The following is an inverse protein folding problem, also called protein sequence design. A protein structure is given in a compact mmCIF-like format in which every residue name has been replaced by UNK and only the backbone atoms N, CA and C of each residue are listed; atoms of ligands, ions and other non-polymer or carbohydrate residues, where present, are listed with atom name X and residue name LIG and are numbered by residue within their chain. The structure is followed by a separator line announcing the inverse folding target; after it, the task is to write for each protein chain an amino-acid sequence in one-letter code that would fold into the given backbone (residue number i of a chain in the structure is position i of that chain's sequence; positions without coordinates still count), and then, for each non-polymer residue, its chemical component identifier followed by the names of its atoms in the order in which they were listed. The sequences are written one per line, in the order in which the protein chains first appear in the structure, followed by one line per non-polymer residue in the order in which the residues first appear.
data_IF_614428030564
#
_entry.id   IF_614428030564
#
_cell.length_a   1.000
_cell.length_b   1.000
_cell.length_c   1.000
_cell.angle_alpha   90.00
_cell.angle_beta   90.00
_cell.angle_gamma   90.00
#
_symmetry.space_group_name_H-M   'P 1'
#
loop_
_entity.id
_entity.type
_entity.pdbx_description
1 polymer ?
#
# COMPACT_ATOMS: atom_id res chain seq x y z
N UNK A 1 21.41 5.67 83.19
CA UNK A 1 22.44 5.24 83.19
C UNK A 1 22.55 3.79 83.86
N UNK A 2 23.71 3.17 82.39
CA UNK A 2 23.74 1.45 82.82
C UNK A 2 22.78 0.83 82.38
N UNK A 3 22.69 -0.22 81.16
CA UNK A 3 23.81 -0.59 80.58
C UNK A 3 23.41 -2.10 81.41
N UNK A 4 23.37 -3.59 80.84
CA UNK A 4 23.87 -3.92 79.43
C UNK A 4 22.99 -5.38 79.41
N UNK A 5 22.75 -5.62 78.13
CA UNK A 5 23.04 -6.73 77.30
C UNK A 5 22.27 -8.36 77.05
N UNK A 6 21.80 -8.61 76.26
CA UNK A 6 21.99 -9.98 75.41
C UNK A 6 20.86 -11.23 76.13
N UNK A 7 20.39 -11.51 75.31
CA UNK A 7 20.68 -12.58 73.57
C UNK A 7 19.38 -13.50 73.48
N UNK A 8 18.76 -13.54 72.39
CA UNK A 8 17.96 -14.60 71.80
C UNK A 8 17.67 -14.46 70.31
N UNK A 9 18.41 -14.83 69.50
CA UNK A 9 18.05 -14.92 68.52
C UNK A 9 16.82 -15.85 68.00
N UNK A 10 16.00 -15.50 68.26
CA UNK A 10 14.83 -16.40 67.54
C UNK A 10 14.58 -16.61 65.88
N UNK A 11 15.27 -17.61 65.67
CA UNK A 11 15.11 -18.48 65.06
C UNK A 11 13.39 -17.92 64.11
N UNK A 12 13.18 -17.65 62.82
CA UNK A 12 12.71 -17.07 62.15
C UNK A 12 13.06 -18.01 60.80
N UNK A 13 13.06 -19.35 60.87
CA UNK A 13 13.16 -20.70 59.93
C UNK A 13 11.36 -20.76 59.98
N UNK A 14 11.55 -20.05 58.77
CA UNK A 14 9.56 -20.71 58.20
C UNK A 14 10.05 -20.08 56.88
N UNK A 15 9.53 -20.81 55.97
CA UNK A 15 8.98 -20.61 54.46
C UNK A 15 9.99 -20.05 53.72
N UNK A 16 10.77 -20.87 53.02
CA UNK A 16 11.50 -21.10 51.75
C UNK A 16 11.08 -22.76 51.29
N UNK A 17 9.68 -23.07 50.60
CA UNK A 17 9.43 -24.41 49.73
C UNK A 17 8.91 -23.52 48.54
N UNK A 18 9.24 -23.25 47.87
CA UNK A 18 8.30 -22.00 46.84
C UNK A 18 9.26 -23.33 45.52
N UNK A 19 8.75 -24.63 45.58
CA UNK A 19 8.64 -25.25 43.97
C UNK A 19 8.22 -24.17 42.71
N UNK A 20 9.34 -23.53 42.28
CA UNK A 20 9.55 -22.71 40.79
C UNK A 20 9.68 -24.09 39.73
N UNK A 21 8.58 -24.70 39.69
CA UNK A 21 8.58 -26.19 38.76
C UNK A 21 8.87 -25.02 36.81
N UNK A 22 10.24 -24.87 36.92
CA UNK A 22 10.95 -24.14 35.47
C UNK A 22 9.90 -25.02 34.25
N UNK A 23 9.18 -24.15 33.80
CA UNK A 23 8.49 -25.35 32.20
C UNK A 23 9.94 -25.77 31.69
N UNK A 24 10.27 -26.98 32.03
CA UNK A 24 11.11 -28.10 30.85
C UNK A 24 10.56 -27.49 29.42
N UNK A 25 11.57 -26.41 28.91
CA UNK A 25 11.71 -26.20 27.27
C UNK A 25 11.84 -28.12 26.49
N UNK A 26 11.09 -28.24 26.01
CA UNK A 26 10.80 -29.31 25.12
C UNK A 26 11.30 -28.19 23.81
N UNK A 27 12.42 -28.58 23.02
CA UNK A 27 12.05 -28.43 21.53
C UNK A 27 11.64 -26.68 21.22
N UNK A 28 12.98 -25.88 21.94
CA UNK A 28 13.03 -24.33 21.30
C UNK A 28 13.29 -24.56 19.55
N UNK A 29 12.67 -25.14 19.07
CA UNK A 29 12.17 -24.29 17.72
C UNK A 29 11.58 -23.32 17.75
N UNK A 30 12.08 -22.29 17.26
CA UNK A 30 10.90 -21.15 17.23
C UNK A 30 9.76 -21.44 16.74
N UNK A 31 8.36 -21.81 17.16
CA UNK A 31 7.16 -21.66 17.06
C UNK A 31 7.15 -20.39 15.29
N UNK A 32 7.09 -20.90 14.60
CA UNK A 32 6.85 -20.36 13.19
C UNK A 32 5.63 -19.77 13.18
N UNK A 33 5.41 -18.65 13.65
CA UNK A 33 4.06 -17.43 13.55
C UNK A 33 3.19 -17.17 12.01
N UNK A 34 2.78 -18.63 12.08
CA UNK A 34 2.08 -18.57 10.69
C UNK A 34 0.47 -18.20 10.67
N UNK A 35 0.04 -18.34 12.12
CA UNK A 35 -1.25 -18.00 12.15
C UNK A 35 -2.11 -16.56 12.18
N UNK A 36 -3.30 -16.20 11.36
CA UNK A 36 -3.73 -14.66 11.36
C UNK A 36 -4.79 -14.87 12.58
N UNK A 37 -4.71 -14.02 13.80
CA UNK A 37 -5.30 -13.71 14.48
C UNK A 37 -6.19 -12.69 14.43
N UNK A 38 -5.84 -11.64 13.59
CA UNK A 38 -6.74 -10.90 13.33
C UNK A 38 -8.46 -10.92 12.36
N UNK A 39 -9.05 -10.15 12.62
CA UNK A 39 -10.49 -10.12 12.43
C UNK A 39 -10.69 -9.52 10.99
N UNK A 40 -11.29 -10.73 10.00
CA UNK A 40 -10.69 -10.44 8.13
C UNK A 40 -11.97 -9.72 8.25
N UNK A 41 -11.60 -8.42 7.22
CA UNK A 41 -12.49 -7.25 7.53
C UNK A 41 -13.39 -7.65 6.11
N UNK A 42 -13.64 -8.44 5.36
CA UNK A 42 -14.16 -8.82 3.85
C UNK A 42 -13.94 -10.59 4.11
N UNK A 43 -15.26 -10.84 3.48
CA UNK A 43 -15.61 -12.08 2.82
C UNK A 43 -15.82 -12.35 1.62
N UNK A 44 -16.44 -11.56 1.00
CA UNK A 44 -16.28 -11.78 -0.54
C UNK A 44 -15.41 -11.18 -1.51
N UNK A 45 -15.20 -11.09 -2.71
CA UNK A 45 -14.19 -10.75 -3.54
C UNK A 45 -14.88 -9.13 -3.68
N UNK A 46 -15.87 -8.81 -3.94
CA UNK A 46 -16.72 -7.64 -4.26
C UNK A 46 -16.43 -6.40 -3.48
N UNK A 47 -16.22 -6.97 -1.72
CA UNK A 47 -16.25 -6.24 -1.00
C UNK A 47 -14.27 -5.50 -0.37
N UNK A 48 -13.88 -6.05 -1.37
CA UNK A 48 -12.03 -5.52 -1.23
C UNK A 48 -12.11 -4.32 -1.73
N UNK A 49 -10.59 -3.34 -1.57
CA UNK A 49 -10.11 -2.27 -2.22
C UNK A 49 -9.64 -2.47 -3.10
N UNK A 50 -9.72 -2.33 -3.74
CA UNK A 50 -9.33 -2.22 -5.43
C UNK A 50 -7.97 -1.45 -5.67
N UNK A 51 -6.70 -1.50 -6.12
CA UNK A 51 -5.96 -0.81 -6.04
C UNK A 51 -5.70 -0.38 -7.59
N UNK A 52 -5.71 0.72 -8.71
CA UNK A 52 -5.73 0.91 -9.93
C UNK A 52 -4.08 0.16 -10.36
N UNK A 53 -3.87 -0.42 -10.85
CA UNK A 53 -2.46 -0.84 -11.58
C UNK A 53 -1.81 0.36 -12.87
N UNK A 54 -1.17 1.27 -12.14
CA UNK A 54 -0.64 2.22 -12.88
C UNK A 54 0.81 2.66 -13.09
N UNK A 55 1.25 3.09 -13.73
CA UNK A 55 2.49 2.72 -13.99
C UNK A 55 3.32 1.93 -14.89
N UNK A 56 5.05 1.70 -14.74
CA UNK A 56 5.09 0.55 -15.23
C UNK A 56 5.81 -0.29 -14.09
N UNK A 57 5.94 -0.08 -12.39
CA UNK A 57 6.16 -1.41 -11.74
C UNK A 57 5.21 -0.27 -10.54
N UNK A 58 5.01 -1.38 -9.69
CA UNK A 58 4.51 -1.51 -7.52
C UNK A 58 4.80 -1.84 -7.05
N UNK A 59 5.63 -1.22 -6.16
CA UNK A 59 6.25 -1.96 -5.15
C UNK A 59 5.44 -1.86 -4.18
N UNK A 60 5.19 -3.22 -3.22
CA UNK A 60 3.91 -2.97 -2.48
C UNK A 60 4.65 -3.57 -1.34
N UNK A 61 4.04 -3.73 0.11
CA UNK A 61 4.38 -5.14 0.86
C UNK A 61 3.04 -5.65 1.77
N UNK A 62 2.93 -6.42 1.79
CA UNK A 62 1.93 -7.48 2.47
C UNK A 62 2.71 -7.51 3.95
N UNK A 63 1.88 -6.53 4.99
CA UNK A 63 2.89 -6.86 6.50
C UNK A 63 1.58 -6.71 7.60
N UNK A 64 1.24 -6.17 8.29
CA UNK A 64 0.35 -6.12 9.93
C UNK A 64 -0.47 -5.33 9.59
N UNK A 65 -0.25 -3.98 8.64
CA UNK A 65 -0.74 -2.92 8.52
C UNK A 65 -2.09 -3.63 6.98
N UNK A 66 -1.58 -4.08 6.57
CA UNK A 66 -2.36 -4.60 5.47
C UNK A 66 -3.48 -5.65 6.15
N UNK A 67 -5.09 -5.69 4.78
CA UNK A 67 -6.02 -6.13 5.30
C UNK A 67 -5.92 -7.69 5.38
N UNK A 68 -7.13 -8.00 6.22
CA UNK A 68 -7.20 -9.61 5.81
C UNK A 68 -8.63 -9.99 5.90
N UNK A 69 -8.61 -11.24 4.52
CA UNK A 69 -9.83 -11.54 3.87
C UNK A 69 -9.93 -12.84 4.40
N UNK A 70 -11.16 -12.99 4.32
CA UNK A 70 -11.35 -14.70 4.12
C UNK A 70 -11.08 -14.90 2.95
N UNK A 71 -10.26 -16.65 2.90
CA UNK A 71 -10.27 -17.14 1.83
C UNK A 71 -10.97 -18.62 1.93
N UNK A 72 -11.00 -19.32 1.21
CA UNK A 72 -11.61 -20.90 1.03
C UNK A 72 -10.74 -21.38 1.91
N UNK A 73 -9.46 -21.53 1.53
CA UNK A 73 -7.64 -22.36 2.19
C UNK A 73 -8.12 -21.05 3.85
N UNK A 74 -8.62 -20.34 4.38
CA UNK A 74 -8.79 -19.42 5.53
C UNK A 74 -8.29 -18.42 5.47
N UNK A 75 -8.11 -17.38 6.63
CA UNK A 75 -7.82 -16.20 6.89
C UNK A 75 -6.38 -15.86 5.86
N UNK A 76 -6.03 -14.64 5.21
CA UNK A 76 -4.83 -14.40 4.69
C UNK A 76 -4.69 -13.36 4.92
N UNK A 77 -3.46 -12.55 4.53
CA UNK A 77 -3.56 -10.83 4.21
C UNK A 77 -3.07 -10.62 3.03
N UNK A 78 -3.57 -9.75 1.87
CA UNK A 78 -3.93 -9.75 1.00
C UNK A 78 -3.56 -8.32 0.18
N UNK A 79 -3.24 -8.43 -0.81
CA UNK A 79 -3.17 -7.64 -1.55
C UNK A 79 -3.86 -7.79 -3.29
N UNK A 80 -5.26 -6.42 -3.34
CA UNK A 80 -5.96 -6.28 -4.75
C UNK A 80 -5.55 -4.93 -5.66
N UNK A 81 -5.65 -5.30 -6.54
CA UNK A 81 -5.31 -4.96 -8.10
C UNK A 81 -6.77 -4.65 -9.52
N UNK A 82 -6.73 -3.36 -9.80
CA UNK A 82 -7.60 -3.62 -10.63
C UNK A 82 -7.25 -3.13 -12.30
N UNK A 83 -6.87 -3.64 -13.11
CA UNK A 83 -6.61 -3.06 -14.22
C UNK A 83 -7.30 -1.98 -14.58
N UNK A 84 -6.35 -0.87 -15.10
CA UNK A 84 -7.44 0.54 -15.77
C UNK A 84 -8.11 0.20 -16.97
N UNK A 85 -9.32 1.16 -17.09
CA UNK A 85 -10.05 0.54 -18.08
C UNK A 85 -9.92 1.06 -19.52
N UNK A 86 -8.80 1.92 -19.95
CA UNK A 86 -7.96 2.15 -21.06
C UNK A 86 -6.91 0.97 -21.18
N UNK A 87 -6.27 0.39 -20.37
CA UNK A 87 -5.86 -1.16 -21.12
C UNK A 87 -6.48 -2.54 -21.10
N UNK A 88 -6.32 -2.81 -22.54
CA UNK A 88 -7.10 -3.49 -22.83
C UNK A 88 -6.69 -5.35 -22.49
N UNK A 89 -5.47 -5.42 -22.62
CA UNK A 89 -4.39 -6.12 -22.08
C UNK A 89 -3.29 -5.72 -21.70
N UNK A 90 -3.06 -6.56 -20.36
CA UNK A 90 -1.53 -6.45 -19.35
C UNK A 90 -1.06 -7.22 -19.20
N UNK A 91 0.55 -7.65 -19.67
CA UNK A 91 1.28 -8.26 -18.97
C UNK A 91 1.51 -8.41 -17.52
N UNK A 92 1.18 -9.01 -16.81
CA UNK A 92 1.85 -8.39 -15.50
C UNK A 92 3.22 -9.51 -15.17
N UNK A 93 4.26 -9.16 -14.08
CA UNK A 93 4.84 -10.03 -13.42
C UNK A 93 4.96 -9.68 -12.76
N UNK A 94 4.72 -10.69 -11.75
CA UNK A 94 4.57 -10.51 -10.24
C UNK A 94 5.89 -11.22 -9.58
N UNK A 95 6.68 -10.57 -8.87
CA UNK A 95 8.10 -11.06 -8.18
C UNK A 95 7.66 -11.10 -6.56
N UNK A 96 8.02 -12.38 -5.71
CA UNK A 96 7.76 -11.97 -4.52
C UNK A 96 9.30 -12.11 -3.70
N UNK A 97 9.95 -10.85 -2.78
CA UNK A 97 11.30 -10.75 -3.19
C UNK A 97 11.29 -12.09 -1.68
N UNK A 98 12.51 -12.99 -1.31
CA UNK A 98 13.31 -13.52 -0.65
C UNK A 98 14.36 -12.74 0.38
N UNK A 99 14.16 -12.81 1.48
CA UNK A 99 15.08 -12.21 2.32
C UNK A 99 15.35 -13.07 3.71
N UNK A 100 16.40 -12.73 4.36
CA UNK A 100 16.71 -13.40 5.12
C UNK A 100 15.52 -13.93 6.31
N UNK A 101 14.78 -12.93 6.46
CA UNK A 101 13.69 -13.15 7.79
C UNK A 101 12.42 -13.91 7.11
N UNK A 102 12.45 -14.06 6.02
CA UNK A 102 11.68 -15.00 5.41
C UNK A 102 10.98 -14.73 3.72
N UNK A 103 9.82 -15.21 2.87
CA UNK A 103 9.63 -14.67 1.92
C UNK A 103 8.06 -14.82 1.57
N UNK A 104 7.30 -14.30 1.35
CA UNK A 104 5.66 -14.34 1.13
C UNK A 104 5.40 -15.27 -0.44
N UNK A 105 4.88 -16.21 0.46
CA UNK A 105 4.51 -17.30 -0.42
C UNK A 105 3.17 -17.00 -1.41
N UNK A 106 3.36 -16.59 -2.58
CA UNK A 106 2.03 -16.01 -3.35
C UNK A 106 1.25 -17.06 -3.90
N UNK A 107 0.03 -16.41 -3.62
CA UNK A 107 -1.35 -17.30 -4.41
C UNK A 107 -1.84 -16.51 -5.14
N UNK A 108 -2.76 -16.34 -6.34
CA UNK A 108 -2.98 -15.40 -7.51
C UNK A 108 -4.43 -15.82 -7.85
N UNK A 109 -5.29 -15.11 -7.28
CA UNK A 109 -6.48 -15.27 -8.23
C UNK A 109 -7.34 -14.13 -8.97
N UNK A 110 -7.37 -14.36 -10.53
CA UNK A 110 -7.02 -13.56 -11.82
C UNK A 110 -9.28 -13.74 -11.90
N UNK A 111 -10.01 -12.47 -10.95
CA UNK A 111 -11.55 -12.21 -11.16
C UNK A 111 -11.99 -11.76 -12.24
N UNK A 112 -13.36 -12.19 -12.94
CA UNK A 112 -14.58 -11.16 -14.22
C UNK A 112 -14.76 -9.95 -13.62
N UNK A 113 -15.14 -9.48 -14.52
CA UNK A 113 -15.88 -7.99 -13.80
C UNK A 113 -17.33 -8.41 -13.00
N UNK A 114 -17.54 -9.78 -12.91
CA UNK A 114 -18.44 -9.74 -11.45
C UNK A 114 -17.46 -10.26 -10.27
N UNK A 115 -16.67 -10.58 -10.17
CA UNK A 115 -15.83 -11.04 -8.95
C UNK A 115 -15.37 -12.32 -8.45
N UNK A 116 -15.95 -13.16 -9.79
CA UNK A 116 -15.70 -14.52 -9.92
C UNK A 116 -14.33 -15.04 -10.18
N UNK A 117 -14.05 -16.09 -9.44
CA UNK A 117 -12.80 -16.42 -10.01
C UNK A 117 -12.33 -16.85 -11.19
N UNK A 118 -11.87 -16.62 -12.14
CA UNK A 118 -11.28 -17.59 -13.65
C UNK A 118 -10.41 -18.40 -13.69
N UNK A 119 -9.26 -17.61 -13.38
CA UNK A 119 -8.09 -18.42 -13.26
C UNK A 119 -6.97 -18.06 -11.74
N UNK A 120 -7.20 -19.17 -11.26
CA UNK A 120 -5.68 -19.22 -9.89
C UNK A 120 -4.53 -19.68 -10.19
N UNK A 121 -3.86 -19.35 -9.90
CA UNK A 121 -1.78 -19.63 -9.99
C UNK A 121 -1.82 -19.88 -8.99
N UNK A 122 -1.04 -20.85 -8.67
CA UNK A 122 -0.36 -21.56 -7.45
C UNK A 122 1.08 -21.15 -7.03
N UNK A 123 1.43 -21.58 -6.68
CA UNK A 123 2.36 -21.48 -5.99
C UNK A 123 3.59 -22.26 -7.10
N UNK A 124 3.24 -23.06 -6.90
CA UNK A 124 3.79 -24.20 -8.43
C UNK A 124 4.45 -23.92 -9.34
N UNK A 125 3.32 -22.66 -10.07
CA UNK A 125 3.45 -22.36 -11.45
C UNK A 125 4.52 -21.15 -11.42
N UNK A 126 5.24 -20.64 -9.99
CA UNK A 126 5.92 -19.46 -9.78
C UNK A 126 7.28 -20.34 -10.49
N UNK A 127 8.08 -19.41 -11.00
CA UNK A 127 9.73 -19.89 -11.55
C UNK A 127 10.43 -19.23 -9.69
N UNK A 128 11.76 -19.77 -9.80
CA UNK A 128 12.67 -19.86 -8.40
C UNK A 128 13.59 -18.72 -9.51
N UNK A 129 13.82 -17.50 -9.31
CA UNK A 129 14.65 -16.65 -9.82
C UNK A 129 16.22 -16.89 -8.84
N UNK A 130 17.14 -16.99 -8.80
CA UNK A 130 18.38 -17.04 -7.90
C UNK A 130 18.34 -15.27 -8.09
N UNK A 131 19.27 -15.25 -6.48
CA UNK A 131 20.28 -13.74 -6.51
C UNK A 131 21.16 -13.60 -7.29
N UNK A 132 20.97 -12.55 -8.23
CA UNK A 132 22.40 -11.74 -8.99
C UNK A 132 22.63 -10.32 -8.31
N UNK A 133 23.59 -9.80 -9.18
CA UNK A 133 24.27 -8.26 -8.60
C UNK A 133 23.42 -7.49 -7.89
N UNK A 134 22.32 -7.70 -8.55
CA UNK A 134 21.36 -6.32 -8.63
C UNK A 134 20.06 -6.63 -8.00
N UNK A 135 20.07 -7.65 -7.27
CA UNK A 135 18.24 -8.15 -6.90
C UNK A 135 18.43 -9.60 -5.90
N UNK A 136 17.42 -9.85 -5.32
CA UNK A 136 17.77 -10.91 -4.63
C UNK A 136 17.00 -12.23 -4.87
N UNK A 137 16.61 -13.45 -4.55
CA UNK A 137 16.67 -14.36 -5.00
C UNK A 137 14.65 -14.35 -4.98
N UNK A 138 13.92 -14.48 -5.90
CA UNK A 138 12.25 -14.09 -6.23
C UNK A 138 11.64 -15.41 -6.27
N UNK A 139 10.30 -15.97 -6.09
CA UNK A 139 9.46 -16.15 -6.87
C UNK A 139 8.76 -15.11 -7.93
N UNK A 140 9.06 -15.53 -9.14
CA UNK A 140 8.32 -15.24 -10.14
C UNK A 140 7.39 -15.80 -11.06
N UNK A 141 6.42 -14.64 -11.33
CA UNK A 141 5.25 -15.31 -12.32
C UNK A 141 4.86 -14.46 -13.40
N UNK A 142 5.07 -14.45 -14.80
CA UNK A 142 4.09 -13.91 -16.15
C UNK A 142 3.08 -14.20 -16.40
N UNK A 143 2.24 -13.19 -16.24
CA UNK A 143 0.73 -13.62 -16.65
C UNK A 143 0.11 -12.09 -17.62
N UNK A 144 -1.21 -12.70 -18.24
CA UNK A 144 -1.67 -11.66 -18.92
C UNK A 144 -3.10 -11.55 -18.24
N UNK A 145 -3.00 -10.19 -18.06
CA UNK A 145 -4.79 -10.16 -17.82
C UNK A 145 -5.64 -9.61 -18.88
N UNK A 146 -6.54 -9.63 -19.01
CA UNK A 146 -7.61 -8.91 -19.98
C UNK A 146 -8.94 -8.27 -19.36
N UNK A 147 -9.23 -7.03 -19.90
CA UNK A 147 -10.38 -6.06 -19.63
C UNK A 147 -11.49 -6.65 -19.51
N UNK A 148 -11.50 -7.64 -20.30
CA UNK A 148 -12.98 -8.11 -20.86
C UNK A 148 -13.09 -9.68 -19.69
N UNK A 149 -12.26 -10.26 -19.42
CA UNK A 149 -12.03 -11.34 -18.86
C UNK A 149 -11.69 -11.79 -17.17
N UNK A 150 -10.15 -10.82 -16.77
CA UNK A 150 -9.94 -10.97 -15.79
C UNK A 150 -9.30 -9.47 -15.54
N UNK A 151 -10.20 -8.30 -15.18
CA UNK A 151 -9.78 -7.26 -14.79
C UNK A 151 -9.55 -7.12 -13.22
N UNK A 152 -9.64 -8.10 -12.58
CA UNK A 152 -9.31 -8.06 -11.18
C UNK A 152 -8.50 -9.27 -10.49
N UNK A 153 -6.84 -8.51 -9.99
CA UNK A 153 -6.55 -9.37 -9.44
C UNK A 153 -6.84 -9.18 -7.54
N UNK A 154 -6.22 -10.65 -7.19
CA UNK A 154 -5.95 -11.06 -5.51
C UNK A 154 -4.85 -11.54 -5.28
N UNK A 155 -3.55 -11.27 -4.72
CA UNK A 155 -2.29 -11.55 -4.09
C UNK A 155 -2.69 -12.11 -2.68
N UNK A 156 -2.64 -13.51 -2.27
CA UNK A 156 -2.38 -13.76 -0.84
C UNK A 156 -1.23 -14.81 -0.89
N UNK A 157 -1.57 -15.32 0.84
CA UNK A 157 -0.39 -16.71 0.86
C UNK A 157 -1.85 -17.80 1.88
N UNK A 158 -2.15 -18.85 1.27
CA UNK A 158 -2.76 -19.67 2.40
C UNK A 158 -2.40 -20.18 3.44
N UNK A 159 -2.73 -20.32 4.52
CA UNK A 159 -1.62 -21.43 5.55
C UNK A 159 -0.81 -22.09 5.17
N UNK A 160 -1.24 -23.02 4.32
CA UNK A 160 -0.31 -24.28 3.71
C UNK A 160 0.82 -23.52 3.31
N UNK A 161 0.58 -22.52 2.59
CA UNK A 161 2.02 -21.61 1.79
C UNK A 161 2.73 -21.37 2.94
N UNK A 162 1.93 -20.55 4.15
CA UNK A 162 3.19 -20.30 5.28
C UNK A 162 3.60 -21.28 6.13
N UNK A 163 3.15 -22.05 5.79
CA UNK A 163 4.15 -23.71 6.81
C UNK A 163 5.09 -23.83 6.18
N UNK A 164 5.13 -23.59 4.81
CA UNK A 164 6.18 -24.35 4.06
C UNK A 164 7.08 -23.27 3.90
N UNK A 165 8.62 -23.76 3.32
CA UNK A 165 9.89 -23.00 3.34
C UNK A 165 10.49 -23.72 1.79
N UNK A 166 11.42 -22.94 1.13
CA UNK A 166 12.26 -23.01 0.54
C UNK A 166 13.31 -22.89 0.41
N UNK A 167 14.27 -24.13 -0.24
CA UNK A 167 15.56 -23.92 -0.78
C UNK A 167 16.06 -23.30 -1.28
N UNK A 168 17.13 -22.39 -1.38
CA UNK A 168 17.66 -21.62 -2.96
C UNK A 168 19.00 -22.07 -2.87
N UNK A 169 19.62 -22.76 -3.68
CA UNK A 169 20.94 -22.61 -4.23
C UNK A 169 21.84 -21.87 -4.16
N UNK A 170 23.03 -22.46 -3.31
CA UNK A 170 23.89 -21.24 -3.05
C UNK A 170 24.10 -21.01 -3.85
N UNK A 171 24.86 -19.00 -3.85
CA UNK A 171 25.36 -18.57 -5.12
C UNK A 171 26.31 -18.99 -5.82
N UNK A 172 28.15 -19.45 -4.83
CA UNK A 172 28.82 -19.91 -5.39
C UNK A 172 28.61 -21.96 -6.28
N UNK A 173 27.53 -22.28 -6.04
CA UNK A 173 27.30 -23.35 -6.68
C UNK A 173 26.36 -23.20 -8.23
N UNK A 174 25.68 -22.13 -8.33
CA UNK A 174 25.09 -21.70 -9.65
C UNK A 174 26.42 -21.47 -10.05
N UNK A 175 27.06 -20.46 -9.49
CA UNK A 175 28.57 -19.45 -10.52
C UNK A 175 28.93 -21.31 -11.16
N UNK A 176 29.82 -21.69 -10.25
CA UNK A 176 30.20 -22.87 -10.43
C UNK A 176 30.16 -24.03 -11.51
N UNK A 177 28.77 -23.92 -11.54
CA UNK A 177 27.95 -24.46 -12.74
C UNK A 177 27.84 -23.70 -14.29
N UNK A 178 27.71 -22.57 -14.12
CA UNK A 178 27.79 -21.71 -15.07
C UNK A 178 29.59 -21.90 -15.55
N UNK A 179 30.42 -21.84 -14.77
CA UNK A 179 31.99 -22.04 -14.85
C UNK A 179 32.48 -22.93 -15.55
N UNK A 180 31.27 -24.02 -15.18
CA UNK A 180 32.22 -25.13 -15.53
C UNK A 180 32.61 -26.03 -14.81
N UNK A 181 33.26 -25.04 -13.59
CA UNK A 181 34.19 -26.12 -12.56
C UNK A 181 33.57 -26.44 -11.52
N UNK A 182 34.20 -27.74 -10.76
CA UNK A 182 33.71 -28.41 -9.66
C UNK A 182 32.92 -27.64 -8.92
N UNK A 183 31.89 -28.24 -8.20
CA UNK A 183 30.49 -27.74 -7.55
C UNK A 183 31.10 -28.13 -6.27
N UNK A 184 31.10 -26.41 -5.29
CA UNK A 184 31.88 -26.40 -3.76
C UNK A 184 31.10 -27.06 -2.87
N UNK A 185 31.61 -27.67 -1.85
CA UNK A 185 30.75 -28.19 -0.67
C UNK A 185 30.41 -27.40 0.18
N UNK A 186 29.30 -26.53 -0.15
CA UNK A 186 28.44 -25.56 0.77
C UNK A 186 27.38 -26.29 0.32
N UNK A 187 26.29 -25.73 2.01
CA UNK A 187 25.44 -26.17 2.13
C UNK A 187 24.13 -24.51 1.30
N UNK A 188 23.44 -25.42 0.90
CA UNK A 188 21.97 -24.45 0.46
C UNK A 188 21.20 -23.76 1.25
N UNK A 189 20.70 -22.44 1.31
CA UNK A 189 19.87 -21.67 2.40
C UNK A 189 19.07 -22.26 2.26
N UNK A 190 18.23 -22.19 3.85
CA UNK A 190 16.75 -22.62 3.32
C UNK A 190 15.92 -21.47 4.03
N UNK A 191 14.95 -20.59 3.49
CA UNK A 191 13.80 -19.76 3.64
C UNK A 191 12.33 -19.99 3.68
N UNK A 192 12.59 -19.90 5.19
CA UNK A 192 10.95 -19.71 5.76
C UNK A 192 9.59 -19.18 4.95
N UNK A 193 8.51 -19.33 4.22
CA UNK A 193 7.72 -18.62 4.12
C UNK A 193 7.40 -17.63 5.16
N UNK A 194 6.42 -17.14 5.28
CA UNK A 194 6.09 -15.76 6.09
C UNK A 194 5.01 -15.40 5.67
N UNK A 195 4.27 -14.94 7.11
CA UNK A 195 2.89 -14.02 6.82
C UNK A 195 3.06 -12.87 5.99
N UNK A 196 3.68 -12.23 6.06
CA UNK A 196 4.38 -11.21 5.30
C UNK A 196 5.50 -10.96 4.42
N UNK A 197 5.41 -10.41 3.21
CA UNK A 197 6.95 -10.35 2.76
C UNK A 197 6.88 -8.91 1.65
N UNK A 198 7.96 -8.67 1.20
CA UNK A 198 7.43 -7.67 -0.31
C UNK A 198 7.62 -8.34 -1.54
N UNK A 199 6.71 -7.33 -2.98
CA UNK A 199 6.23 -8.06 -3.80
C UNK A 199 6.49 -6.67 -4.46
N UNK A 200 6.79 -6.65 -5.95
CA UNK A 200 7.03 -5.82 -7.08
C UNK A 200 5.87 -6.62 -8.15
N UNK A 201 5.09 -5.71 -8.65
CA UNK A 201 4.55 -5.74 -10.05
C UNK A 201 5.38 -5.06 -11.30
N UNK A 202 5.57 -5.63 -12.51
CA UNK A 202 5.84 -5.00 -13.55
C UNK A 202 5.07 -5.10 -14.79
N UNK A 203 4.77 -3.75 -14.88
CA UNK A 203 3.28 -3.73 -15.16
C UNK A 203 3.42 -3.31 -17.33
N UNK A 204 3.44 -4.18 -18.10
CA UNK A 204 3.59 -3.68 -19.71
C UNK A 204 2.15 -3.89 -19.95
N UNK A 205 1.39 -2.66 -20.67
CA UNK A 205 0.63 -3.07 -21.37
C UNK A 205 0.71 -3.12 -22.46
N UNK A 206 0.13 -4.42 -23.48
CA UNK A 206 0.13 -4.88 -24.21
C UNK A 206 -0.72 -3.87 -25.87
N UNK A 207 -1.77 -3.59 -25.36
CA UNK A 207 -2.96 -3.01 -25.63
C UNK A 207 -3.45 -1.92 -25.28
N UNK A 208 -3.10 -1.16 -25.47
CA UNK A 208 -4.18 0.49 -25.06
C UNK A 208 -5.07 0.77 -26.29
N UNK A 209 -6.28 1.02 -25.05
CA UNK A 209 -7.50 1.50 -26.40
C UNK A 209 -7.19 3.23 -26.02
N UNK A 210 -7.70 3.82 -27.44
CA UNK A 210 -7.77 4.90 -27.93
C UNK A 210 -8.41 5.39 -26.64
N UNK A 211 -7.99 6.40 -25.80
CA UNK A 211 -9.09 7.06 -24.68
C UNK A 211 -10.25 7.97 -25.62
N UNK A 212 -11.42 7.82 -25.76
CA UNK A 212 -12.70 8.10 -26.14
C UNK A 212 -12.84 9.19 -24.55
N UNK A 213 -12.41 10.04 -24.70
CA UNK A 213 -12.73 10.98 -23.75
C UNK A 213 -14.40 11.76 -23.74
N UNK A 214 -15.26 10.61 -23.74
CA UNK A 214 -17.11 10.50 -23.74
C UNK A 214 -17.72 9.99 -22.75
N UNK A 215 -17.00 10.13 -21.44
CA UNK A 215 -17.41 9.59 -20.34
C UNK A 215 -17.43 10.75 -19.40
N UNK A 216 -16.91 11.77 -19.50
CA UNK A 216 -17.65 13.15 -18.75
C UNK A 216 -19.37 11.96 -17.63
N UNK A 217 -19.09 11.79 -16.64
CA UNK A 217 -20.46 11.45 -16.00
C UNK A 217 -20.84 12.70 -16.45
N UNK A 218 -22.18 12.86 -16.92
CA UNK A 218 -22.83 13.97 -17.29
C UNK A 218 -24.10 13.32 -16.10
N UNK A 219 -23.90 14.07 -14.75
CA UNK A 219 -25.02 13.99 -14.06
C UNK A 219 -26.55 13.86 -14.43
N UNK A 220 -27.58 12.88 -13.98
CA UNK A 220 -28.65 12.95 -14.69
C UNK A 220 -29.48 14.20 -14.57
N UNK A 221 -29.84 14.93 -15.57
CA UNK A 221 -30.20 15.96 -15.74
C UNK A 221 -31.65 15.86 -15.50
N UNK A 222 -32.07 15.86 -14.47
CA UNK A 222 -33.67 15.65 -14.13
C UNK A 222 -34.50 16.74 -14.51
N UNK A 223 -35.53 15.77 -15.70
CA UNK A 223 -36.39 16.17 -16.63
C UNK A 223 -37.54 17.11 -15.71
N UNK A 224 -37.72 18.52 -15.98
CA UNK A 224 -38.90 19.18 -15.25
C UNK A 224 -40.20 18.31 -15.75
N UNK A 225 -40.78 17.98 -14.68
CA UNK A 225 -42.30 17.31 -14.95
C UNK A 225 -43.38 19.33 -14.98
N UNK A 226 -44.43 19.48 -15.93
CA UNK A 226 -45.01 20.42 -15.59
C UNK A 226 -46.11 19.97 -14.41
N UNK A 227 -45.64 21.19 -13.76
CA UNK A 227 -46.50 21.60 -12.56
C UNK A 227 -47.57 22.89 -12.70
N UNK A 228 -49.12 22.61 -13.12
CA UNK A 228 -50.26 23.10 -12.76
C UNK A 228 -50.50 24.70 -11.92
N UNK A 229 -50.63 25.43 -13.00
CA UNK A 229 -50.80 26.64 -12.49
C UNK A 229 -51.94 27.00 -11.94
N UNK A 230 -51.96 27.68 -10.45
CA UNK A 230 -52.89 27.97 -9.45
C UNK A 230 -52.47 29.63 -8.96
N UNK A 231 -53.24 30.71 -9.25
CA UNK A 231 -53.11 31.93 -9.18
C UNK A 231 -52.99 32.59 -7.82
N UNK A 232 -51.60 32.72 -7.35
CA UNK A 232 -52.28 34.01 -5.85
C UNK A 232 -51.56 35.22 -6.13
N UNK A 233 -51.39 36.20 -6.22
CA UNK A 233 -51.18 37.77 -5.43
C UNK A 233 -49.83 38.03 -5.79
N UNK A 234 -50.21 39.73 -6.59
CA UNK A 234 -49.08 40.53 -6.89
C UNK A 234 -48.32 41.03 -5.93
N UNK A 235 -46.99 40.84 -5.65
CA UNK A 235 -46.04 41.82 -4.63
C UNK A 235 -44.71 42.22 -5.95
N UNK A 236 -44.73 43.40 -6.10
CA UNK A 236 -43.92 44.36 -7.00
C UNK A 236 -42.46 44.34 -6.29
N UNK A 237 -40.76 44.67 -6.86
CA UNK A 237 -40.16 43.85 -7.50
C UNK A 237 -38.79 44.52 -6.34
N UNK A 238 -37.75 43.37 -5.86
CA UNK A 238 -36.35 43.12 -5.87
C UNK A 238 -35.44 42.47 -6.71
N UNK A 239 -34.28 43.57 -7.87
CA UNK A 239 -33.70 42.20 -8.82
C UNK A 239 -32.78 41.35 -8.52
N UNK A 240 -32.72 40.46 -8.20
CA UNK A 240 -31.31 39.72 -8.26
C UNK A 240 -30.85 38.91 -9.44
N UNK A 241 -29.70 39.13 -9.43
CA UNK A 241 -29.07 39.04 -11.07
C UNK A 241 -29.07 37.41 -11.05
N UNK A 242 -28.83 37.44 -12.50
CA UNK A 242 -28.30 36.17 -13.46
C UNK A 242 -26.39 35.69 -12.66
N UNK A 243 -26.60 34.49 -12.74
CA UNK A 243 -24.93 34.65 -12.70
C UNK A 243 -24.50 34.16 -13.64
N UNK A 244 -23.73 35.44 -13.89
CA UNK A 244 -22.71 35.85 -14.71
C UNK A 244 -21.49 34.81 -14.70
N UNK A 245 -20.90 34.67 -15.80
CA UNK A 245 -19.69 33.89 -15.93
C UNK A 245 -17.92 34.33 -15.42
N UNK A 246 -17.80 34.34 -14.19
CA UNK A 246 -16.66 35.05 -13.81
C UNK A 246 -15.38 34.01 -13.82
N UNK A 247 -14.09 34.54 -13.84
CA UNK A 247 -13.13 34.01 -14.08
C UNK A 247 -12.31 33.66 -12.57
N UNK A 248 -10.99 32.85 -12.51
CA UNK A 248 -10.23 32.22 -11.82
C UNK A 248 -9.78 33.62 -11.33
N UNK A 249 -10.28 34.28 -10.41
CA UNK A 249 -9.29 35.59 -9.65
C UNK A 249 -9.48 35.12 -7.64
N UNK A 250 -8.19 34.69 -7.75
CA UNK A 250 -8.23 34.29 -6.05
C UNK A 250 -9.02 35.21 -5.30
N UNK A 251 -9.60 34.67 -4.33
CA UNK A 251 -9.81 35.47 -2.93
C UNK A 251 -9.17 36.47 -2.44
N UNK A 252 -9.67 37.36 -1.81
CA UNK A 252 -9.22 38.68 -1.26
C UNK A 252 -7.97 38.00 0.31
N UNK A 253 -8.77 36.99 0.60
CA UNK A 253 -8.22 36.75 2.02
C UNK A 253 -7.11 35.46 1.76
N UNK A 254 -7.80 35.02 0.76
CA UNK A 254 -6.14 33.54 0.41
C UNK A 254 -5.13 34.66 0.23
N UNK A 255 -5.50 35.68 -1.07
CA UNK A 255 -4.15 36.74 -1.40
C UNK A 255 -3.76 37.29 -0.33
N UNK A 256 -3.98 37.99 0.97
CA UNK A 256 -3.53 38.27 2.06
C UNK A 256 -2.89 37.03 2.75
N UNK A 257 -3.22 36.25 2.86
CA UNK A 257 -2.23 35.35 3.31
C UNK A 257 -1.38 34.41 2.93
N UNK A 258 -1.19 34.51 1.62
CA UNK A 258 0.44 34.15 0.88
C UNK A 258 1.14 35.57 0.74
N UNK A 259 0.79 36.75 0.51
CA UNK A 259 1.15 38.17 1.10
C UNK A 259 2.60 37.61 1.99
N UNK A 260 1.39 37.85 3.16
CA UNK A 260 1.85 37.52 4.72
C UNK A 260 2.83 36.50 5.04
N UNK A 261 2.97 35.35 4.27
CA UNK A 261 3.72 34.58 4.34
C UNK A 261 4.65 34.55 3.66
N UNK A 262 5.16 35.23 2.44
CA UNK A 262 5.95 35.81 1.18
C UNK A 262 6.91 36.65 1.85
N UNK A 263 6.20 38.02 2.86
CA UNK A 263 6.95 38.93 3.86
C UNK A 263 7.66 38.25 5.15
N UNK A 264 7.01 37.23 5.66
CA UNK A 264 7.38 36.61 6.98
C UNK A 264 8.94 35.95 6.43
N UNK A 265 8.90 35.25 5.11
CA UNK A 265 10.08 34.02 4.10
C UNK A 265 11.40 35.04 4.31
N UNK A 266 10.94 36.49 3.38
CA UNK A 266 11.92 37.71 2.88
C UNK A 266 12.21 38.01 4.48
N UNK A 267 11.46 38.42 5.36
CA UNK A 267 12.09 39.05 6.58
C UNK A 267 13.19 38.18 7.64
N UNK A 268 12.98 36.94 7.38
CA UNK A 268 13.72 35.41 7.46
C UNK A 268 14.95 35.20 6.57
N UNK A 269 15.36 36.08 5.75
CA UNK A 269 16.34 35.82 4.75
C UNK A 269 15.95 34.31 4.00
N UNK A 270 15.02 33.49 4.42
CA UNK A 270 14.40 32.52 3.41
C UNK A 270 13.46 32.74 1.90
N UNK A 271 14.78 33.02 0.98
CA UNK A 271 14.36 33.45 -0.29
C UNK A 271 13.70 32.01 -1.24
N UNK A 272 14.48 30.85 -0.94
CA UNK A 272 14.06 29.76 -1.40
C UNK A 272 12.48 29.44 -1.19
N UNK A 273 12.27 29.71 0.23
CA UNK A 273 10.34 29.79 0.60
C UNK A 273 9.73 31.33 0.07
N UNK A 274 10.17 31.81 0.35
CA UNK A 274 9.82 33.29 -0.63
C UNK A 274 9.56 33.09 -2.09
N UNK A 275 10.22 32.50 -2.93
CA UNK A 275 10.12 32.58 -4.45
C UNK A 275 8.87 31.09 -4.44
N UNK A 276 8.99 30.25 -3.84
CA UNK A 276 8.32 28.87 -3.58
C UNK A 276 6.77 29.37 -3.36
N UNK A 277 6.43 30.31 -2.53
CA UNK A 277 5.29 30.86 -1.91
C UNK A 277 4.74 31.90 -3.29
N UNK A 278 5.65 32.36 -3.88
CA UNK A 278 5.25 33.60 -5.04
C UNK A 278 4.77 32.56 -5.94
N UNK A 279 5.47 31.31 -6.39
CA UNK A 279 5.06 30.51 -7.79
C UNK A 279 3.55 30.24 -7.52
N UNK A 280 3.31 29.51 -6.10
CA UNK A 280 2.06 28.65 -5.91
C UNK A 280 1.21 30.14 -5.39
N UNK A 281 1.55 31.04 -5.30
CA UNK A 281 0.05 32.47 -5.30
C UNK A 281 -0.14 32.86 -6.89
N UNK A 282 1.01 32.80 -7.65
CA UNK A 282 0.64 33.24 -9.19
C UNK A 282 -0.09 31.85 -10.23
N UNK A 283 0.36 30.35 -9.52
CA UNK A 283 -0.69 29.50 -9.89
C UNK A 283 -2.12 29.39 -9.57
N UNK A 284 -2.05 30.24 -8.22
CA UNK A 284 -3.66 30.72 -7.62
C UNK A 284 -4.35 31.61 -8.20
N UNK A 285 -3.79 32.68 -9.00
CA UNK A 285 -4.56 33.97 -9.55
C UNK A 285 -3.86 34.87 -8.92
N UNK A 286 -3.23 35.32 -7.74
CA UNK A 286 -2.88 36.08 -7.31
C UNK A 286 -2.55 36.94 -8.42
N UNK A 287 -2.64 38.82 -7.98
CA UNK A 287 -2.67 39.60 -8.72
C UNK A 287 -1.24 40.68 -8.07
N UNK A 288 -1.33 40.42 -6.61
CA UNK A 288 -0.11 41.09 -5.72
C UNK A 288 0.87 40.80 -5.34
N UNK A 289 1.11 39.06 -5.47
CA UNK A 289 1.97 38.63 -4.77
C UNK A 289 3.51 38.73 -5.49
N UNK A 290 3.61 39.06 -6.36
CA UNK A 290 4.72 39.47 -7.44
C UNK A 290 5.27 41.13 -6.91
N UNK A 291 4.25 41.56 -7.04
CA UNK A 291 4.89 43.21 -6.92
C UNK A 291 4.96 43.38 -5.40
N UNK A 292 4.35 42.52 -4.64
CA UNK A 292 4.85 42.51 -2.82
C UNK A 292 5.68 41.66 -2.44
N UNK A 293 6.92 40.81 -3.09
CA UNK A 293 7.96 40.69 -3.34
C UNK A 293 9.15 41.11 -3.76
N UNK A 294 9.05 41.81 -5.21
CA UNK A 294 9.29 42.64 -5.79
C UNK A 294 10.03 44.09 -4.59
N UNK A 295 8.80 44.51 -3.83
CA UNK A 295 8.92 45.91 -2.36
C UNK A 295 9.88 45.11 -1.86
N UNK A 296 9.94 44.08 -1.48
CA UNK A 296 10.61 43.24 -0.28
C UNK A 296 11.74 43.49 -0.45
N UNK A 297 12.12 42.75 -1.74
CA UNK A 297 13.60 42.34 -2.00
C UNK A 297 14.37 44.08 -2.40
N UNK A 298 13.65 44.98 -2.65
CA UNK A 298 14.14 46.22 -2.79
C UNK A 298 14.61 47.01 -1.62
N UNK A 299 14.50 47.28 -0.57
CA UNK A 299 14.39 47.24 0.71
C UNK A 299 15.98 46.47 1.41
#
# INVERSE_FOLDING_TARGET
MKIIKTTLAAMLAASLIGCAASPTSGNNSPVKDVVITAQACCTTYSEFSWVPMQGSEIDFVVDEYSKVGMFPEGKSYFATFALPQNVERMQVDLKSWMKSSGVFAPKVVLLNPQFQPVETISLEDFDVAPSNLFSLSSYQKRFTMEQSKTPYMVVYSPLEYREGQIQIPHPERVRAEELGLARPMVTDPVIQHQKFGSLTLDLKPLNLRSYRADQVVQAPVSKPAPVVVAPVVAVKPAPQAAPAVISAKMLPETEAFYNAQIKAAVEKNDMQKALRLLEEAKRAGSATAESTFIHLIKK
#
